data_IF_583330422187
#
_entry.id   IF_583330422187
#
_cell.length_a   1.000
_cell.length_b   1.000
_cell.length_c   1.000
_cell.angle_alpha   90.00
_cell.angle_beta   90.00
_cell.angle_gamma   90.00
#
_symmetry.space_group_name_H-M   'P 1'
#
loop_
_entity.id
_entity.type
_entity.pdbx_description
1 polymer ?
#
# COMPACT_ATOMS: atom_id res chain seq x y z
N UNK A 1 -6.54 31.39 -24.90
CA UNK A 1 -7.39 32.13 -24.08
C UNK A 1 -7.87 31.60 -22.50
N UNK A 2 -8.74 32.13 -21.80
CA UNK A 2 -9.72 32.16 -20.80
C UNK A 2 -10.86 31.68 -21.68
N UNK A 3 -11.77 30.56 -21.07
CA UNK A 3 -13.08 30.62 -21.94
C UNK A 3 -13.76 31.79 -21.78
N UNK A 4 -14.60 32.19 -22.99
CA UNK A 4 -15.66 33.59 -22.24
C UNK A 4 -16.74 33.48 -21.09
N UNK A 5 -17.52 31.64 -21.14
CA UNK A 5 -18.13 31.76 -19.99
C UNK A 5 -17.37 31.09 -18.65
N UNK A 6 -17.96 32.19 -17.64
CA UNK A 6 -17.42 32.11 -16.17
C UNK A 6 -17.29 30.79 -15.60
N UNK A 7 -18.60 30.55 -15.69
CA UNK A 7 -18.85 28.67 -14.91
C UNK A 7 -18.76 27.40 -15.70
N UNK A 8 -17.50 27.68 -17.19
CA UNK A 8 -16.79 27.02 -17.55
C UNK A 8 -15.66 26.93 -17.05
N UNK A 9 -14.92 28.59 -16.90
CA UNK A 9 -13.78 28.46 -16.22
C UNK A 9 -13.13 27.92 -14.87
N UNK A 10 -14.69 27.98 -14.31
CA UNK A 10 -14.30 27.57 -12.81
C UNK A 10 -14.27 26.19 -12.97
N UNK A 11 -14.93 25.24 -13.31
CA UNK A 11 -15.63 24.35 -13.51
C UNK A 11 -13.84 23.32 -14.33
N UNK A 12 -13.01 24.24 -15.42
CA UNK A 12 -11.93 23.59 -15.52
C UNK A 12 -10.88 24.19 -14.83
N UNK A 13 -10.77 24.78 -13.95
CA UNK A 13 -10.02 25.61 -13.20
C UNK A 13 -10.09 24.32 -11.71
N UNK A 14 -11.54 23.89 -11.33
CA UNK A 14 -11.43 22.93 -10.36
C UNK A 14 -11.26 21.42 -10.58
N UNK A 15 -11.73 20.85 -11.75
CA UNK A 15 -11.07 19.72 -12.23
C UNK A 15 -9.98 19.56 -12.32
N UNK A 16 -9.16 20.92 -13.30
CA UNK A 16 -7.48 20.70 -13.28
C UNK A 16 -6.68 20.59 -11.33
N UNK A 17 -7.27 21.41 -10.67
CA UNK A 17 -6.70 21.33 -9.44
C UNK A 17 -6.87 20.09 -8.70
N UNK A 18 -8.15 19.65 -8.86
CA UNK A 18 -8.29 17.96 -8.37
C UNK A 18 -7.97 16.56 -9.14
N UNK A 19 -7.87 17.08 -10.37
CA UNK A 19 -6.62 16.02 -11.00
C UNK A 19 -5.27 16.29 -10.68
N UNK A 20 -4.60 17.50 -10.52
CA UNK A 20 -3.69 17.80 -9.55
C UNK A 20 -2.97 16.66 -8.81
N UNK A 21 -3.89 16.57 -7.59
CA UNK A 21 -3.98 15.90 -6.22
C UNK A 21 -4.08 14.74 -6.77
N UNK A 22 -5.18 13.98 -7.18
CA UNK A 22 -5.43 12.88 -7.77
C UNK A 22 -5.09 11.84 -8.43
N UNK A 23 -3.80 12.72 -9.55
CA UNK A 23 -3.31 11.86 -10.33
C UNK A 23 -4.44 11.88 -11.47
N UNK A 24 -3.89 11.15 -12.81
CA UNK A 24 -3.65 11.25 -14.18
C UNK A 24 -5.12 9.97 -13.89
N UNK A 25 -5.45 8.90 -13.33
CA UNK A 25 -6.20 8.36 -13.47
C UNK A 25 -7.69 8.41 -13.27
N UNK A 26 -7.74 9.61 -12.30
CA UNK A 26 -9.34 10.87 -11.71
C UNK A 26 -9.16 11.32 -13.45
N UNK A 27 -8.83 11.50 -14.06
CA UNK A 27 -9.00 12.33 -15.44
C UNK A 27 -9.82 11.56 -16.26
N UNK A 28 -9.14 10.38 -16.34
CA UNK A 28 -9.51 9.05 -17.05
C UNK A 28 -10.80 8.75 -16.80
N UNK A 29 -11.09 8.30 -15.65
CA UNK A 29 -12.50 7.95 -14.98
C UNK A 29 -13.02 9.43 -15.10
N UNK A 30 -13.03 10.76 -14.90
CA UNK A 30 -14.03 11.47 -15.02
C UNK A 30 -14.43 11.66 -16.51
N UNK A 31 -13.61 11.37 -17.67
CA UNK A 31 -13.32 11.12 -18.64
C UNK A 31 -14.48 10.30 -19.63
N UNK A 32 -14.45 9.36 -18.75
CA UNK A 32 -14.99 8.25 -19.40
C UNK A 32 -16.61 8.19 -18.45
N UNK A 33 -16.96 8.74 -17.63
CA UNK A 33 -18.53 9.21 -16.74
C UNK A 33 -18.58 9.86 -16.84
N UNK A 34 -18.22 11.23 -17.87
CA UNK A 34 -19.16 12.37 -18.49
C UNK A 34 -19.20 12.59 -19.84
N UNK A 35 -18.71 11.45 -20.58
CA UNK A 35 -18.67 11.19 -22.29
C UNK A 35 -19.91 11.70 -22.66
N UNK A 36 -21.14 11.88 -22.12
CA UNK A 36 -22.18 12.08 -22.78
C UNK A 36 -22.58 13.61 -22.43
N UNK A 37 -21.80 14.12 -21.73
CA UNK A 37 -21.80 15.52 -20.66
C UNK A 37 -21.29 16.35 -21.35
N UNK A 38 -22.16 17.52 -22.24
CA UNK A 38 -21.10 18.77 -23.14
C UNK A 38 -20.45 19.31 -22.02
N UNK A 39 -20.59 19.20 -21.11
CA UNK A 39 -19.76 20.21 -19.91
C UNK A 39 -18.64 20.08 -19.54
N UNK A 40 -18.36 18.77 -20.30
CA UNK A 40 -17.07 17.86 -19.66
C UNK A 40 -16.39 17.86 -20.87
N UNK A 41 -16.56 18.26 -21.83
CA UNK A 41 -15.82 18.28 -23.56
C UNK A 41 -14.72 18.58 -23.51
N UNK A 42 -14.21 19.41 -22.69
CA UNK A 42 -12.98 20.48 -22.82
C UNK A 42 -12.37 19.04 -22.46
N UNK A 43 -12.55 17.89 -21.85
CA UNK A 43 -11.56 16.74 -21.53
C UNK A 43 -11.18 15.31 -22.55
N UNK A 44 -11.88 15.95 -23.59
CA UNK A 44 -11.97 15.15 -24.89
C UNK A 44 -11.70 16.01 -26.04
N UNK A 45 -10.76 16.90 -25.71
CA UNK A 45 -10.15 18.19 -26.98
C UNK A 45 -11.63 19.32 -27.05
N UNK A 46 -12.77 19.01 -26.25
CA UNK A 46 -14.01 20.59 -26.66
C UNK A 46 -13.47 21.90 -26.64
N UNK A 47 -14.43 22.57 -26.48
CA UNK A 47 -13.81 23.66 -25.87
C UNK A 47 -13.36 24.23 -24.61
N UNK A 48 -12.51 25.00 -24.56
CA UNK A 48 -11.42 24.97 -23.20
C UNK A 48 -10.87 24.24 -22.89
N UNK A 49 -10.32 23.19 -24.00
CA UNK A 49 -9.12 22.12 -23.64
C UNK A 49 -8.06 22.54 -23.51
N UNK A 50 -7.76 23.60 -24.09
CA UNK A 50 -6.13 23.84 -23.95
C UNK A 50 -5.78 24.66 -23.18
N UNK A 51 -6.98 25.44 -22.35
CA UNK A 51 -7.25 26.38 -21.33
C UNK A 51 -7.01 25.36 -19.88
N UNK A 52 -8.27 23.65 -19.98
CA UNK A 52 -7.70 23.16 -19.10
C UNK A 52 -6.22 22.87 -18.91
N UNK A 53 -5.53 22.23 -20.14
CA UNK A 53 -3.85 21.77 -20.14
C UNK A 53 -3.15 23.07 -19.39
N UNK A 54 -3.24 24.03 -19.90
CA UNK A 54 -2.76 24.76 -18.94
C UNK A 54 -2.64 24.71 -17.62
N UNK A 55 -4.59 25.00 -16.85
CA UNK A 55 -4.87 24.95 -15.80
C UNK A 55 -4.26 23.80 -14.76
N UNK A 56 -3.97 22.35 -15.71
CA UNK A 56 -3.94 21.25 -14.97
C UNK A 56 -2.10 21.19 -14.91
N UNK A 57 -1.01 22.02 -15.79
CA UNK A 57 -0.06 22.21 -15.81
C UNK A 57 0.53 23.15 -14.64
N UNK A 58 -0.76 24.36 -14.51
CA UNK A 58 -0.06 25.38 -13.11
C UNK A 58 -0.72 24.69 -11.74
N UNK A 59 -1.49 23.71 -11.91
CA UNK A 59 -1.99 23.22 -10.81
C UNK A 59 -1.03 21.89 -10.19
N UNK A 60 0.06 21.42 -11.34
CA UNK A 60 0.40 20.21 -11.08
C UNK A 60 1.91 21.27 -10.39
N UNK A 61 2.59 21.81 -10.95
CA UNK A 61 3.78 22.59 -10.00
C UNK A 61 3.61 23.05 -8.80
N UNK A 62 2.12 24.11 -8.47
CA UNK A 62 1.75 24.63 -7.95
C UNK A 62 2.05 23.11 -6.28
N UNK A 63 1.34 21.78 -6.58
CA UNK A 63 1.05 20.81 -5.96
C UNK A 63 2.65 20.06 -5.70
N UNK A 64 3.50 20.25 -6.56
CA UNK A 64 4.35 19.39 -6.73
C UNK A 64 5.57 20.13 -5.33
N UNK A 65 5.28 21.58 -5.53
CA UNK A 65 5.83 22.74 -4.59
C UNK A 65 5.68 22.35 -3.37
N UNK A 66 4.47 22.25 -2.85
CA UNK A 66 3.62 22.03 -1.91
C UNK A 66 4.03 20.71 -0.90
N UNK A 67 4.39 19.58 -1.94
CA UNK A 67 4.61 18.50 -1.07
C UNK A 67 6.24 18.95 -1.23
N UNK A 68 6.89 19.47 -1.72
CA UNK A 68 8.38 19.53 -1.47
C UNK A 68 8.67 20.45 -0.16
N UNK A 69 8.20 21.63 0.19
CA UNK A 69 7.41 22.25 1.43
C UNK A 69 6.72 21.41 2.65
N UNK A 70 6.12 20.34 2.38
CA UNK A 70 5.54 19.47 3.77
C UNK A 70 6.65 18.06 3.27
N UNK A 71 7.78 17.90 3.77
CA UNK A 71 8.31 16.40 3.82
C UNK A 71 8.00 15.56 4.82
N UNK A 72 6.66 15.47 5.74
CA UNK A 72 6.46 14.57 6.66
C UNK A 72 4.98 13.83 5.95
N UNK A 73 5.11 14.06 4.86
CA UNK A 73 3.39 13.41 3.80
C UNK A 73 3.77 12.87 2.61
N UNK A 74 4.87 12.22 3.26
CA UNK A 74 4.94 10.95 1.54
C UNK A 74 3.84 10.46 0.86
N UNK A 75 2.94 10.66 0.77
CA UNK A 75 2.04 10.28 0.01
C UNK A 75 2.34 9.85 -1.35
N UNK A 76 3.70 10.09 -1.87
CA UNK A 76 3.45 9.20 -3.16
C UNK A 76 4.98 8.31 -2.78
N UNK A 77 5.08 7.69 -1.57
CA UNK A 77 6.21 6.85 -1.53
C UNK A 77 6.00 5.63 -2.53
N UNK A 78 6.32 5.47 -3.42
CA UNK A 78 6.59 4.38 -4.08
C UNK A 78 7.48 3.29 -3.45
N UNK A 79 6.40 2.13 -2.93
CA UNK A 79 6.88 0.86 -2.08
C UNK A 79 8.30 1.21 -1.47
N UNK A 80 7.47 2.17 -0.32
CA UNK A 80 8.40 1.90 0.87
C UNK A 80 9.16 0.31 1.69
N UNK A 81 10.03 -0.31 1.01
CA UNK A 81 10.40 -1.63 1.27
C UNK A 81 10.19 -1.44 2.64
N UNK A 82 9.41 -2.27 3.31
CA UNK A 82 9.60 -2.25 4.80
C UNK A 82 10.90 -3.00 5.28
N UNK A 83 11.90 -2.63 5.23
CA UNK A 83 12.75 -3.23 6.22
C UNK A 83 12.95 -3.76 7.47
N UNK A 84 13.44 -4.38 7.97
CA UNK A 84 13.19 -5.04 9.12
C UNK A 84 13.83 -4.42 10.31
N UNK A 85 14.74 -3.24 9.98
CA UNK A 85 15.28 -1.91 10.41
C UNK A 85 14.53 -1.24 10.78
N UNK A 86 13.20 -0.81 9.96
CA UNK A 86 12.30 0.15 9.70
C UNK A 86 11.50 0.05 10.84
N UNK A 87 10.94 -1.36 10.75
CA UNK A 87 9.92 -1.81 11.74
C UNK A 87 9.76 -1.89 12.94
N UNK A 88 11.84 -2.33 13.30
CA UNK A 88 12.07 -2.30 14.69
C UNK A 88 11.91 -0.89 14.86
N UNK A 89 12.17 0.08 14.35
CA UNK A 89 12.46 1.51 15.15
C UNK A 89 10.89 1.69 15.71
N UNK A 90 9.96 1.49 14.56
CA UNK A 90 8.54 1.64 15.01
C UNK A 90 7.64 1.04 16.40
N UNK A 91 8.65 -0.14 16.38
CA UNK A 91 8.17 -1.04 17.35
C UNK A 91 8.94 -0.40 19.06
N UNK A 92 9.54 0.45 19.01
CA UNK A 92 10.77 0.69 19.63
C UNK A 92 12.06 -0.40 19.98
N UNK A 93 11.92 -1.43 18.74
CA UNK A 93 13.03 -2.54 19.15
C UNK A 93 14.44 -2.12 18.91
N UNK A 94 15.46 -2.26 20.01
CA UNK A 94 16.29 -2.00 20.38
C UNK A 94 17.35 -3.51 19.73
N UNK A 95 18.27 -3.21 18.91
CA UNK A 95 19.33 -4.58 18.57
C UNK A 95 20.11 -4.77 20.11
N UNK A 96 19.81 -6.58 20.18
CA UNK A 96 20.46 -6.76 21.34
C UNK A 96 22.60 -6.79 21.26
N UNK A 97 23.31 -6.59 21.88
CA UNK A 97 24.38 -6.26 22.38
C UNK A 97 24.85 -7.58 22.27
N UNK A 98 25.51 -7.98 20.95
CA UNK A 98 26.36 -9.05 20.78
C UNK A 98 27.53 -9.30 21.68
N UNK A 99 27.01 -9.72 22.92
CA UNK A 99 28.58 -10.26 23.81
C UNK A 99 29.59 -10.48 22.89
N UNK A 100 30.84 -9.86 22.09
CA UNK A 100 31.99 -10.55 22.10
C UNK A 100 32.64 -10.77 22.85
N UNK A 101 32.17 -12.13 23.27
CA UNK A 101 33.23 -13.21 24.25
C UNK A 101 34.72 -13.69 23.89
N UNK A 102 35.21 -12.33 24.04
CA UNK A 102 37.07 -12.94 23.93
C UNK A 102 37.16 -13.27 25.43
N UNK A 103 37.62 -14.32 25.45
CA UNK A 103 37.91 -15.52 26.36
C UNK A 103 39.64 -14.86 27.17
N UNK A 104 39.30 -14.01 28.36
CA UNK A 104 40.59 -14.34 29.68
C UNK A 104 39.40 -14.06 30.86
N UNK A 105 39.21 -14.33 31.91
CA UNK A 105 39.40 -13.96 33.65
C UNK A 105 39.29 -15.33 33.95
N UNK A 106 39.68 -15.84 34.57
CA UNK A 106 40.00 -17.13 35.53
C UNK A 106 39.32 -16.35 36.86
N UNK A 107 38.09 -17.08 36.78
CA UNK A 107 37.50 -16.87 38.30
C UNK A 107 36.69 -18.13 38.65
N UNK A 108 36.96 -19.17 39.50
CA UNK A 108 35.68 -20.19 39.69
C UNK A 108 34.76 -19.95 40.26
N UNK A 109 33.38 -20.22 40.04
CA UNK A 109 32.17 -20.15 40.37
C UNK A 109 31.63 -21.77 40.56
N UNK A 110 30.95 -22.52 41.21
CA UNK A 110 30.51 -24.01 40.97
C UNK A 110 29.24 -23.58 40.65
N UNK A 111 28.87 -24.99 40.15
CA UNK A 111 27.25 -25.57 39.44
C UNK A 111 27.23 -25.19 38.19
N UNK A 112 27.50 -25.64 37.09
CA UNK A 112 26.77 -26.03 35.97
C UNK A 112 25.29 -25.33 35.43
N UNK A 113 24.78 -23.56 35.20
CA UNK A 113 24.12 -23.66 34.54
C UNK A 113 23.99 -24.14 33.13
N UNK A 114 23.52 -25.89 33.00
CA UNK A 114 23.06 -25.92 32.14
C UNK A 114 22.21 -24.90 31.01
N UNK A 115 22.13 -24.50 30.14
CA UNK A 115 21.65 -23.76 29.44
C UNK A 115 20.64 -24.94 28.73
N UNK A 116 19.65 -25.65 28.93
CA UNK A 116 18.84 -26.23 28.64
C UNK A 116 18.21 -25.76 27.66
N UNK A 117 18.60 -25.64 26.43
CA UNK A 117 17.65 -25.45 25.25
C UNK A 117 16.15 -26.07 25.05
N UNK A 118 15.40 -26.52 25.97
CA UNK A 118 14.37 -26.72 25.97
C UNK A 118 13.49 -25.83 24.67
N UNK A 119 13.70 -25.73 23.85
CA UNK A 119 13.09 -25.19 22.60
C UNK A 119 12.03 -26.34 22.15
N UNK A 120 11.40 -27.44 23.16
CA UNK A 120 10.36 -28.41 22.75
C UNK A 120 8.85 -27.54 23.13
N UNK A 121 8.91 -26.21 24.07
CA UNK A 121 7.57 -26.11 24.41
C UNK A 121 6.46 -24.71 23.13
N UNK A 122 7.63 -24.34 22.38
CA UNK A 122 7.08 -23.71 21.30
C UNK A 122 6.39 -24.20 19.94
N UNK A 123 6.41 -25.76 19.64
CA UNK A 123 5.91 -26.28 18.99
C UNK A 123 5.08 -27.39 19.56
N UNK A 124 4.00 -26.99 19.93
CA UNK A 124 2.80 -27.41 20.39
C UNK A 124 2.19 -28.42 19.35
N UNK A 125 2.08 -29.23 19.23
CA UNK A 125 1.80 -30.13 18.37
C UNK A 125 0.14 -29.83 17.66
N UNK A 126 0.03 -29.38 16.51
CA UNK A 126 -1.33 -28.59 16.42
C UNK A 126 -2.29 -30.21 15.82
N UNK A 127 -2.99 -30.40 17.31
CA UNK A 127 -4.11 -30.84 17.46
C UNK A 127 -5.25 -29.67 16.88
N UNK A 128 -4.88 -29.04 16.90
CA UNK A 128 -5.41 -27.08 16.60
C UNK A 128 -5.22 -27.86 14.48
N UNK A 129 -4.59 -28.29 14.14
CA UNK A 129 -4.66 -28.75 12.88
C UNK A 129 -5.91 -29.53 12.34
N UNK A 130 -6.58 -30.06 13.05
CA UNK A 130 -8.08 -30.83 12.73
C UNK A 130 -9.11 -30.09 12.99
N UNK A 131 -9.42 -28.77 13.87
CA UNK A 131 -10.11 -28.41 13.84
C UNK A 131 -10.22 -26.75 13.04
N UNK A 132 -8.95 -26.86 12.76
CA UNK A 132 -8.56 -25.60 11.44
C UNK A 132 -8.76 -26.30 10.19
N UNK A 133 -8.70 -27.19 9.71
CA UNK A 133 -8.95 -28.06 8.42
C UNK A 133 -10.38 -28.18 8.16
N UNK A 134 -11.32 -27.86 9.29
CA UNK A 134 -12.36 -27.49 9.27
C UNK A 134 -13.43 -26.13 8.69
N UNK A 135 -12.08 -25.44 8.90
CA UNK A 135 -12.06 -23.66 8.23
C UNK A 135 -11.32 -23.62 6.88
N UNK A 136 -11.03 -25.08 6.47
CA UNK A 136 -10.51 -24.74 5.18
C UNK A 136 -11.45 -25.00 4.26
N UNK A 137 -12.65 -25.24 4.39
CA UNK A 137 -13.90 -25.13 3.40
C UNK A 137 -14.82 -24.04 3.13
N UNK A 138 -13.90 -23.10 2.67
CA UNK A 138 -14.89 -21.66 3.21
C UNK A 138 -16.25 -21.50 2.47
N UNK A 139 -17.22 -22.63 1.83
CA UNK A 139 -17.88 -23.10 1.01
C UNK A 139 -18.68 -23.93 1.76
N UNK A 140 -18.69 -24.49 2.52
CA UNK A 140 -19.28 -25.56 3.01
C UNK A 140 -20.58 -26.34 3.23
N UNK A 141 -21.51 -24.87 2.50
CA UNK A 141 -23.16 -24.97 1.77
C UNK A 141 -23.88 -25.56 0.71
N UNK A 142 -21.85 -25.00 0.12
CA UNK A 142 -22.13 -25.25 -1.57
C UNK A 142 -21.13 -25.99 -2.30
N UNK A 143 -21.53 -27.55 -2.28
CA UNK A 143 -20.07 -28.58 -2.31
C UNK A 143 -19.75 -28.16 -3.61
N UNK A 144 -20.34 -27.97 -4.82
CA UNK A 144 -19.81 -27.38 -6.10
C UNK A 144 -19.11 -26.03 -5.97
N UNK A 145 -19.31 -25.01 -5.41
CA UNK A 145 -18.75 -24.05 -4.89
C UNK A 145 -17.41 -24.05 -4.59
N UNK A 146 -17.40 -25.06 -3.55
CA UNK A 146 -16.20 -25.35 -2.87
C UNK A 146 -14.96 -26.04 -3.90
N UNK A 147 -15.28 -27.19 -4.50
CA UNK A 147 -14.40 -28.04 -5.07
C UNK A 147 -13.69 -27.09 -6.50
N UNK A 148 -14.54 -25.91 -6.87
CA UNK A 148 -14.59 -24.80 -7.72
C UNK A 148 -13.31 -23.81 -7.11
N UNK A 149 -13.33 -23.84 -6.12
CA UNK A 149 -12.09 -23.28 -5.11
C UNK A 149 -11.23 -23.65 -4.94
N UNK A 150 -11.28 -25.37 -4.21
CA UNK A 150 -9.51 -26.00 -4.33
C UNK A 150 -9.08 -26.26 -6.01
N UNK A 151 -9.55 -26.31 -7.12
CA UNK A 151 -9.18 -26.34 -8.19
C UNK A 151 -8.51 -25.06 -8.50
N UNK A 152 -9.16 -23.93 -8.45
CA UNK A 152 -8.68 -22.82 -8.65
C UNK A 152 -7.24 -22.59 -7.28
N UNK A 153 -7.06 -22.68 -6.51
CA UNK A 153 -5.92 -23.00 -5.43
C UNK A 153 -5.08 -23.47 -6.40
N UNK A 154 -5.23 -25.30 -6.56
CA UNK A 154 -4.32 -25.81 -7.38
C UNK A 154 -3.68 -25.40 -8.79
N UNK A 155 -4.66 -24.72 -9.79
CA UNK A 155 -3.79 -24.58 -10.76
C UNK A 155 -3.27 -23.43 -10.77
N UNK A 156 -3.73 -22.60 -9.42
CA UNK A 156 -2.57 -21.15 -9.16
C UNK A 156 -1.26 -21.12 -8.54
N UNK A 157 -1.50 -22.42 -7.55
CA UNK A 157 0.35 -22.95 -6.89
C UNK A 157 0.80 -23.82 -7.07
N UNK A 158 0.56 -25.09 -7.89
CA UNK A 158 0.93 -26.53 -8.20
C UNK A 158 1.17 -25.94 -9.46
N UNK A 159 2.03 -25.62 -9.96
CA UNK A 159 3.22 -25.08 -11.48
C UNK A 159 3.83 -26.39 -11.05
#
# INVERSE_FOLDING_TARGET
PPPEDNNLKVLIEGVAALVARCGKLFEDISREKHKSNPLFDFLNGGHGHDYYARKLWEAQQKHTDQIKWRPDEKLYSTVQKMTAESRGKILGERPLERSLKDSSSSYSVPDHVHIQSNMSDTFTKPEVFKELLETAKPFKDDPAKQERFEQFLKDKYQG
#
